data_IF_580521752535
#
_entry.id   IF_580521752535
#
_cell.length_a   1.000
_cell.length_b   1.000
_cell.length_c   1.000
_cell.angle_alpha   90.00
_cell.angle_beta   90.00
_cell.angle_gamma   90.00
#
_symmetry.space_group_name_H-M   'P 1'
#
loop_
_entity.id
_entity.type
_entity.pdbx_description
1 polymer ?
#
# COMPACT_ATOMS: atom_id res chain seq x y z
N UNK A 1 15.43 -22.84 23.18
CA UNK A 1 15.43 -22.29 21.82
C UNK A 1 13.95 -23.04 20.95
N UNK A 2 13.00 -23.77 21.70
CA UNK A 2 11.16 -23.94 20.50
C UNK A 2 10.52 -22.84 20.90
N UNK A 3 11.13 -22.26 22.35
CA UNK A 3 9.68 -20.65 22.64
C UNK A 3 10.39 -19.55 21.65
N UNK A 4 11.58 -19.44 21.04
CA UNK A 4 12.02 -17.98 21.21
C UNK A 4 11.93 -18.35 19.37
N UNK A 5 11.61 -19.67 18.62
CA UNK A 5 10.96 -19.73 17.95
C UNK A 5 9.22 -19.45 17.10
N UNK A 6 8.35 -19.80 18.14
CA UNK A 6 7.43 -19.09 17.99
C UNK A 6 7.01 -17.87 18.50
N UNK A 7 7.57 -17.32 19.40
CA UNK A 7 7.68 -15.66 19.51
C UNK A 7 7.89 -14.63 18.15
N UNK A 8 8.43 -15.25 17.77
CA UNK A 8 9.02 -14.23 16.18
C UNK A 8 8.21 -14.79 15.39
N UNK A 9 7.62 -16.01 15.02
CA UNK A 9 5.99 -16.06 14.09
C UNK A 9 5.03 -15.44 14.37
N UNK A 10 4.89 -15.22 15.96
CA UNK A 10 3.57 -14.39 16.45
C UNK A 10 3.78 -12.95 16.11
N UNK A 11 5.16 -12.53 16.45
CA UNK A 11 5.05 -10.98 15.86
C UNK A 11 4.88 -10.55 14.29
N UNK A 12 5.33 -11.73 13.60
CA UNK A 12 5.31 -11.48 11.84
C UNK A 12 3.40 -11.26 11.69
N UNK A 13 2.98 -12.78 11.95
CA UNK A 13 1.39 -12.39 11.77
C UNK A 13 0.26 -11.19 11.74
N UNK A 14 1.12 -10.24 13.13
CA UNK A 14 -0.04 -9.05 12.99
C UNK A 14 0.21 -7.89 12.50
N UNK A 15 1.26 -7.92 11.27
CA UNK A 15 1.37 -7.20 9.99
C UNK A 15 1.12 -7.58 8.70
N UNK A 16 -0.07 -8.80 8.78
CA UNK A 16 -0.84 -9.00 7.87
C UNK A 16 -2.23 -9.08 7.26
N UNK A 17 -2.57 -8.19 8.06
CA UNK A 17 -4.21 -8.23 8.02
C UNK A 17 -4.73 -6.89 7.16
N UNK A 18 -3.77 -6.14 7.24
CA UNK A 18 -4.18 -4.82 6.14
C UNK A 18 -3.56 -4.91 5.04
N UNK A 19 -4.03 -3.94 3.94
CA UNK A 19 -3.41 -4.49 2.45
C UNK A 19 -2.63 -3.97 2.43
N UNK A 20 -1.76 -3.92 1.12
CA UNK A 20 -0.49 -4.05 0.91
C UNK A 20 -0.20 -3.58 -0.84
N UNK A 21 1.04 -2.84 -1.07
CA UNK A 21 1.13 -2.79 -2.46
C UNK A 21 1.68 -3.31 -3.10
N UNK A 22 0.81 -4.22 -3.83
CA UNK A 22 1.63 -5.43 -5.05
C UNK A 22 2.13 -4.98 -6.15
N UNK A 23 2.13 -3.83 -6.63
CA UNK A 23 3.11 -3.00 -7.70
C UNK A 23 2.61 -1.76 -7.62
N UNK A 24 3.99 -1.14 -8.03
CA UNK A 24 5.17 -0.81 -8.11
C UNK A 24 5.95 -2.01 -6.90
N UNK A 25 6.81 -2.84 -6.82
CA UNK A 25 7.46 -3.42 -5.34
C UNK A 25 8.58 -2.35 -5.34
N UNK A 26 9.39 -2.95 -4.01
CA UNK A 26 9.88 -2.02 -3.13
C UNK A 26 11.47 -1.61 -4.07
N UNK A 27 12.05 -0.36 -4.40
CA UNK A 27 13.17 -0.20 -5.02
C UNK A 27 12.97 -0.39 -6.68
N UNK A 28 11.55 -0.72 -7.09
CA UNK A 28 11.58 -0.18 -8.29
C UNK A 28 11.76 0.71 -9.23
N UNK A 29 12.53 0.87 -10.22
CA UNK A 29 12.59 1.95 -11.19
C UNK A 29 11.30 1.99 -11.92
N UNK A 30 11.04 3.33 -12.05
CA UNK A 30 10.00 4.05 -12.88
C UNK A 30 10.00 5.36 -13.51
N UNK A 31 9.74 5.37 -14.45
CA UNK A 31 9.05 6.79 -15.64
C UNK A 31 8.27 7.80 -14.98
N UNK A 32 8.17 8.96 -15.13
CA UNK A 32 7.44 9.76 -15.10
C UNK A 32 5.77 9.54 -16.36
N UNK A 33 4.63 9.49 -16.08
CA UNK A 33 3.80 9.30 -16.56
C UNK A 33 3.05 8.12 -15.87
N UNK A 34 2.84 7.63 -17.01
CA UNK A 34 1.53 6.82 -16.35
C UNK A 34 1.58 5.10 -16.07
N UNK A 35 1.44 4.99 -14.79
CA UNK A 35 1.76 4.14 -13.80
C UNK A 35 0.78 3.06 -13.52
N UNK A 36 0.77 1.57 -13.21
CA UNK A 36 -0.44 0.64 -12.85
C UNK A 36 0.10 1.32 -11.07
N UNK A 37 -1.09 1.10 -10.18
CA UNK A 37 0.09 0.79 -8.07
C UNK A 37 -1.28 0.16 -8.52
N UNK A 38 -0.83 -1.44 -8.08
CA UNK A 38 -1.83 -2.80 -7.79
C UNK A 38 -1.82 -2.54 -6.21
N UNK A 39 -3.31 -2.58 -5.78
CA UNK A 39 -3.25 -3.17 -4.12
C UNK A 39 -4.14 -3.91 -4.19
N UNK A 40 -3.58 -4.32 -3.34
CA UNK A 40 -3.80 -6.28 -2.73
C UNK A 40 -4.87 -5.77 -1.74
N UNK A 41 -5.89 -6.78 -1.05
CA UNK A 41 -6.47 -6.99 0.24
C UNK A 41 -6.33 -8.38 0.26
N UNK A 42 -5.60 -9.00 1.56
CA UNK A 42 -4.91 -10.35 1.86
C UNK A 42 -6.11 -9.96 2.54
N UNK A 43 -6.56 -11.86 2.28
CA UNK A 43 -8.00 -12.19 3.18
C UNK A 43 -7.71 -12.06 4.65
N UNK A 44 -8.86 -11.32 5.14
CA UNK A 44 -9.19 -10.70 6.75
C UNK A 44 -10.59 -12.00 7.85
N UNK A 45 -9.48 -12.15 8.34
CA UNK A 45 -10.42 -13.07 9.41
C UNK A 45 -11.92 -12.64 9.85
N UNK A 46 -11.93 -11.15 9.92
CA UNK A 46 -13.47 -10.80 10.29
C UNK A 46 -14.04 -10.11 9.45
N UNK A 47 -15.24 -9.80 8.90
CA UNK A 47 -15.89 -9.00 7.78
C UNK A 47 -15.14 -7.48 8.20
N UNK A 48 -14.72 -7.15 6.26
CA UNK A 48 -14.67 -6.13 6.27
C UNK A 48 -15.30 -5.36 5.41
N UNK A 49 -15.64 -3.89 5.14
CA UNK A 49 -16.40 -3.06 4.09
C UNK A 49 -14.94 -2.11 3.51
N UNK A 50 -14.78 -2.20 2.17
CA UNK A 50 -13.62 -1.12 1.81
C UNK A 50 -14.50 0.11 1.41
N UNK A 51 -13.56 1.28 2.01
CA UNK A 51 -14.58 2.36 1.86
C UNK A 51 -13.49 3.18 0.34
N UNK A 52 -12.39 3.26 0.85
CA UNK A 52 -11.21 4.34 -0.02
C UNK A 52 -9.63 3.99 -0.27
N UNK A 53 -9.12 4.30 -0.89
CA UNK A 53 -7.55 4.44 -0.59
C UNK A 53 -7.18 5.58 -1.22
N UNK A 54 -6.22 6.47 -0.47
CA UNK A 54 -5.67 7.50 -1.43
C UNK A 54 -4.20 7.03 -1.65
N UNK A 55 -3.58 7.18 -3.00
CA UNK A 55 -2.25 7.14 -3.17
C UNK A 55 -1.60 8.38 -3.55
N UNK A 56 -1.03 8.45 -2.64
CA UNK A 56 -0.07 9.68 -3.04
C UNK A 56 1.63 9.35 -3.14
N UNK A 57 2.22 9.81 -3.60
CA UNK A 57 4.16 10.09 -4.03
C UNK A 57 4.39 11.11 -3.59
N UNK A 58 5.61 10.95 -2.59
CA UNK A 58 6.88 12.18 -1.87
C UNK A 58 8.43 11.97 -2.62
N UNK A 59 8.72 12.83 -2.89
CA UNK A 59 10.30 12.94 -3.21
C UNK A 59 11.04 12.22 -1.69
N UNK A 60 12.07 11.96 -1.54
CA UNK A 60 12.55 11.42 -0.44
C UNK A 60 13.98 12.35 -0.03
N UNK A 61 13.11 13.94 0.76
CA UNK A 61 14.38 14.75 0.60
C UNK A 61 14.56 14.62 1.65
N UNK A 62 14.59 13.89 3.10
CA UNK A 62 15.56 13.66 4.14
C UNK A 62 17.01 14.30 3.88
N UNK A 63 17.41 14.38 5.25
CA UNK A 63 18.80 13.82 5.19
C UNK A 63 19.17 12.36 5.03
N UNK A 64 20.55 12.33 4.43
CA UNK A 64 20.63 10.55 3.61
C UNK A 64 19.50 9.96 2.08
N UNK A 65 18.66 11.10 1.90
CA UNK A 65 18.16 10.60 1.10
C UNK A 65 16.36 9.78 2.15
N UNK A 66 16.16 10.03 3.20
CA UNK A 66 15.37 9.10 4.01
C UNK A 66 14.36 10.23 3.85
N UNK A 67 12.75 9.07 3.55
CA UNK A 67 11.55 9.48 3.23
C UNK A 67 10.95 9.85 4.20
N UNK A 68 10.22 11.30 4.34
CA UNK A 68 9.23 10.93 5.36
C UNK A 68 8.06 10.18 5.93
N UNK A 69 7.82 9.80 7.16
CA UNK A 69 7.35 8.81 7.77
C UNK A 69 5.83 9.34 7.34
N UNK A 70 5.14 8.77 6.35
CA UNK A 70 3.73 8.96 5.95
C UNK A 70 2.34 9.18 6.34
N UNK A 71 2.43 8.61 8.05
CA UNK A 71 1.74 8.66 8.91
C UNK A 71 1.49 10.44 8.99
N UNK A 72 2.57 11.03 9.45
CA UNK A 72 2.90 12.69 9.16
C UNK A 72 2.43 13.05 8.04
N UNK A 73 2.27 12.82 6.72
CA UNK A 73 1.42 13.42 5.52
C UNK A 73 2.13 11.98 4.43
N UNK A 74 1.03 11.59 3.75
CA UNK A 74 0.72 10.32 2.73
C UNK A 74 2.28 11.12 1.38
N UNK A 75 2.00 12.54 1.17
CA UNK A 75 2.82 12.86 0.11
C UNK A 75 2.89 14.22 -0.17
N UNK A 76 3.66 14.38 -1.36
CA UNK A 76 3.24 16.09 -1.77
C UNK A 76 2.31 16.34 -3.12
N UNK A 77 1.88 15.02 -3.73
CA UNK A 77 1.15 14.88 -4.61
C UNK A 77 0.33 13.62 -4.34
N UNK A 78 -0.92 13.96 -4.59
CA UNK A 78 -2.27 13.43 -4.25
C UNK A 78 -2.70 12.36 -5.77
N UNK A 79 -2.31 11.07 -6.07
CA UNK A 79 -2.21 10.73 -7.70
C UNK A 79 -3.67 10.30 -7.72
N UNK A 80 -4.29 9.57 -6.42
CA UNK A 80 -5.99 9.05 -6.39
C UNK A 80 -6.20 9.39 -5.48
N UNK A 81 -7.79 9.56 -5.34
CA UNK A 81 -8.32 9.81 -4.15
C UNK A 81 -9.96 9.14 -4.41
N UNK A 82 -10.13 8.35 -4.02
CA UNK A 82 -11.49 7.61 -4.37
C UNK A 82 -11.91 6.21 -4.03
N UNK A 83 -13.19 5.76 -4.24
CA UNK A 83 -13.53 4.52 -3.84
C UNK A 83 -12.10 3.13 -3.70
N UNK A 84 -12.45 1.96 -2.93
CA UNK A 84 -11.57 0.77 -3.49
C UNK A 84 -12.65 -0.20 -3.07
N UNK A 85 -12.60 -1.06 -4.30
CA UNK A 85 -13.23 -2.34 -4.41
C UNK A 85 -12.64 -3.30 -4.97
N UNK A 86 -11.43 -3.97 -3.92
CA UNK A 86 -10.68 -5.38 -4.50
C UNK A 86 -11.65 -6.36 -5.08
N UNK A 87 -10.92 -6.98 -6.39
CA UNK A 87 -11.79 -8.02 -6.94
C UNK A 87 -10.61 -9.24 -7.08
N UNK A 88 -11.42 -10.07 -7.09
CA UNK A 88 -10.23 -11.51 -7.34
C UNK A 88 -9.90 -11.60 -8.67
N UNK A 89 -9.04 -11.92 -9.48
CA UNK A 89 -8.68 -11.58 -10.26
C UNK A 89 -10.04 -12.84 -11.41
N UNK A 90 -10.44 -12.53 -12.96
CA UNK A 90 -10.81 -13.82 -13.46
C UNK A 90 -10.68 -14.89 -13.45
N UNK A 91 -9.32 -15.21 -13.28
CA UNK A 91 -8.74 -16.96 -13.34
C UNK A 91 -8.11 -17.10 -11.92
N UNK A 92 -8.44 -17.18 -10.78
CA UNK A 92 -7.84 -16.90 -9.59
C UNK A 92 -7.16 -18.47 -9.47
N UNK A 93 -5.69 -18.08 -8.89
CA UNK A 93 -5.06 -19.47 -8.56
C UNK A 93 -5.57 -19.07 -6.89
N UNK A 94 -5.01 -20.52 -6.31
CA UNK A 94 -5.03 -20.65 -4.99
C UNK A 94 -4.30 -19.56 -4.12
N UNK A 95 -3.26 -19.09 -4.74
CA UNK A 95 -2.35 -17.67 -4.01
C UNK A 95 -3.07 -16.36 -4.04
N UNK A 96 -4.25 -16.34 -5.22
CA UNK A 96 -4.17 -14.78 -5.80
C UNK A 96 -5.55 -14.34 -4.18
N UNK A 97 -5.47 -13.03 -4.32
CA UNK A 97 -5.59 -12.45 -3.60
C UNK A 97 -6.94 -11.21 -4.01
N UNK A 98 -7.93 -11.01 -3.67
CA UNK A 98 -8.29 -9.49 -4.24
C UNK A 98 -7.50 -8.29 -4.02
N UNK A 99 -7.46 -7.51 -5.66
CA UNK A 99 -6.94 -6.67 -6.00
C UNK A 99 -7.56 -5.99 -6.75
N UNK A 100 -6.88 -4.24 -6.78
CA UNK A 100 -7.51 -3.28 -7.69
C UNK A 100 -5.77 -2.83 -8.14
N UNK A 101 -6.02 -2.44 -9.76
CA UNK A 101 -4.99 -1.57 -10.05
C UNK A 101 -6.23 -0.17 -10.79
N UNK A 102 -4.60 0.53 -10.14
CA UNK A 102 -5.26 2.21 -10.65
C UNK A 102 -4.05 2.68 -11.12
N UNK A 103 -4.59 3.28 -12.30
CA UNK A 103 -3.48 3.90 -13.48
C UNK A 103 -3.70 5.53 -12.74
N UNK A 104 -2.41 5.84 -12.48
CA UNK A 104 -2.16 6.75 -11.90
C UNK A 104 -0.95 7.68 -12.56
N UNK A 105 -0.56 9.04 -12.97
CA UNK A 105 -0.37 9.84 -13.16
C UNK A 105 1.01 10.55 -12.57
N UNK A 106 2.33 9.54 -12.64
CA UNK A 106 3.54 10.42 -12.19
C UNK A 106 4.41 11.38 -12.99
N UNK A 107 3.81 12.63 -11.62
CA UNK A 107 4.27 13.70 -11.86
C UNK A 107 5.90 13.93 -12.40
N UNK A 108 6.16 14.55 -13.36
CA UNK A 108 7.04 14.46 -14.14
C UNK A 108 8.51 15.86 -13.73
N UNK A 109 8.04 16.43 -13.10
CA UNK A 109 9.24 16.92 -12.09
C UNK A 109 9.63 16.01 -10.52
N UNK A 110 9.13 15.07 -10.87
CA UNK A 110 9.83 13.88 -9.42
C UNK A 110 11.16 13.06 -10.05
N UNK A 111 12.25 13.33 -9.38
CA UNK A 111 13.40 12.61 -9.95
C UNK A 111 14.06 11.67 -8.37
N UNK A 112 15.09 10.69 -8.66
CA UNK A 112 15.15 10.22 -7.89
C UNK A 112 14.56 9.34 -6.83
N UNK A 113 15.07 8.93 -5.93
CA UNK A 113 14.64 8.13 -4.38
C UNK A 113 12.91 9.31 -3.98
N UNK A 114 11.94 8.72 -4.39
CA UNK A 114 11.04 8.62 -4.06
C UNK A 114 10.01 7.71 -3.09
N UNK A 115 8.85 7.74 -2.19
CA UNK A 115 8.10 7.15 -1.30
C UNK A 115 6.68 7.31 -2.10
N UNK A 116 6.06 5.75 -2.34
CA UNK A 116 4.88 5.88 -2.76
C UNK A 116 3.99 5.41 -1.34
N UNK A 117 2.96 6.10 -1.31
CA UNK A 117 2.51 6.07 0.22
C UNK A 117 0.81 5.57 -0.51
N UNK A 118 -0.39 4.65 0.73
CA UNK A 118 -1.38 4.42 0.16
C UNK A 118 -1.94 4.60 1.56
N UNK A 119 -2.92 5.62 2.08
CA UNK A 119 -3.70 5.18 3.19
C UNK A 119 -5.17 4.33 2.48
N UNK A 120 -5.85 3.64 3.43
CA UNK A 120 -6.24 2.83 3.53
C UNK A 120 -7.74 2.84 4.26
N UNK A 121 -8.91 3.20 4.09
CA UNK A 121 -10.38 3.06 5.09
C UNK A 121 -10.90 2.50 4.51
N UNK A 122 -11.01 1.41 5.80
CA UNK A 122 -12.22 0.24 5.71
C UNK A 122 -12.65 0.25 6.97
N UNK A 123 -14.28 -0.39 7.06
CA UNK A 123 -15.22 -0.59 8.61
C UNK A 123 -14.53 -2.02 8.35
N UNK A 124 -14.63 -2.55 9.93
CA UNK A 124 -13.98 -4.09 10.13
C UNK A 124 -15.13 -4.06 11.33
N UNK A 125 -15.05 -5.20 11.48
CA UNK A 125 -16.03 -6.47 12.13
C UNK A 125 -17.50 -5.61 12.27
N UNK A 126 -18.31 -6.81 13.19
CA UNK A 126 -19.57 -5.87 12.81
C UNK A 126 -20.01 -4.59 13.84
N UNK A 127 -19.64 -3.99 14.19
CA UNK A 127 -19.56 -3.42 14.77
C UNK A 127 -19.46 -1.66 13.85
N UNK A 128 -19.16 -2.07 12.35
CA UNK A 128 -18.06 -0.99 11.24
C UNK A 128 -17.50 -0.16 11.81
N UNK A 129 -16.66 -0.81 12.81
CA UNK A 129 -15.51 -0.18 13.65
C UNK A 129 -14.28 0.96 12.48
N UNK A 130 -14.34 1.78 12.09
CA UNK A 130 -13.66 2.70 11.59
C UNK A 130 -11.86 1.95 11.58
N UNK A 131 -11.32 1.61 10.38
CA UNK A 131 -10.06 0.73 10.24
C UNK A 131 -9.12 1.75 9.53
N UNK A 132 -8.08 2.36 9.79
CA UNK A 132 -7.48 3.70 8.63
C UNK A 132 -5.86 2.76 9.14
N UNK A 133 -4.96 2.71 7.91
CA UNK A 133 -3.50 1.97 7.79
C UNK A 133 -3.04 3.21 6.81
N UNK A 134 -1.77 2.70 6.67
CA UNK A 134 -0.71 3.54 5.93
C UNK A 134 0.06 2.71 5.51
N UNK A 135 0.32 2.39 4.01
CA UNK A 135 1.16 1.08 3.66
C UNK A 135 2.11 1.83 2.59
N UNK A 136 3.21 1.57 2.60
CA UNK A 136 4.22 2.39 1.63
C UNK A 136 5.32 1.50 0.96
N UNK A 137 5.74 2.40 -0.02
CA UNK A 137 7.10 1.55 -0.87
C UNK A 137 7.43 2.61 -1.36
N UNK A 138 9.40 1.80 -1.54
CA UNK A 138 9.78 3.23 -1.86
C UNK A 138 10.42 3.21 -3.69
N UNK A 139 10.40 3.81 -4.45
CA UNK A 139 10.54 3.98 -5.41
C UNK A 139 11.83 4.55 -6.03
N UNK A 140 12.87 4.40 -7.33
CA UNK A 140 13.11 4.85 -8.31
C UNK A 140 12.93 5.71 -9.24
N UNK A 141 12.62 6.90 -9.32
CA UNK A 141 12.04 7.70 -10.55
C UNK A 141 12.79 8.35 -11.33
N UNK A 142 13.22 7.73 -13.38
CA UNK A 142 14.13 8.33 -14.00
C UNK A 142 13.59 8.85 -15.06
#
# INVERSE_FOLDING_TARGET
MKSFVMLAALLASAFAQGINIGSPTEGSTISPGDLTVQINRPNFISQAEEVAVVIAISPCNGPDGACSDPINGLGWSVLYNGPYDPQYPANPRPQDQPQENFTVNIPDYLAGKSQLSVLHVSLIGLDNTPFLEVVNTTLNVQ
#
